data_IF_853721166076
#
_entry.id   IF_853721166076
#
_cell.length_a   1.000
_cell.length_b   1.000
_cell.length_c   1.000
_cell.angle_alpha   90.00
_cell.angle_beta   90.00
_cell.angle_gamma   90.00
#
_symmetry.space_group_name_H-M   'P 1'
#
loop_
_entity.id
_entity.type
_entity.pdbx_description
1 polymer ?
#
# COMPACT_ATOMS: atom_id res chain seq x y z
N UNK A 1 -18.38 -7.41 12.74
CA UNK A 1 -19.08 -6.78 11.50
C UNK A 1 -17.66 -5.90 10.99
N UNK A 2 -17.57 -6.09 9.57
CA UNK A 2 -15.89 -5.26 9.03
C UNK A 2 -16.34 -4.60 7.99
N UNK A 3 -15.84 -3.32 8.23
CA UNK A 3 -15.95 -2.37 7.00
C UNK A 3 -14.62 -1.85 6.64
N UNK A 4 -15.25 -1.68 5.19
CA UNK A 4 -13.63 -1.42 4.61
C UNK A 4 -14.37 0.30 3.82
N UNK A 5 -12.83 1.21 4.30
CA UNK A 5 -12.93 2.77 3.73
C UNK A 5 -11.80 3.69 3.70
N UNK A 6 -11.76 4.61 2.98
CA UNK A 6 -11.09 5.46 3.42
C UNK A 6 -10.74 6.60 4.43
N UNK A 7 -10.13 6.68 5.01
CA UNK A 7 -9.82 7.38 5.85
C UNK A 7 -10.47 8.68 5.49
N UNK A 8 -11.12 9.42 6.91
CA UNK A 8 -10.83 11.43 6.85
C UNK A 8 -10.02 11.44 7.83
N UNK A 9 -10.71 12.94 7.93
CA UNK A 9 -10.03 13.74 8.81
C UNK A 9 -10.19 13.36 10.25
N UNK A 10 -10.93 12.81 10.22
CA UNK A 10 -11.26 12.40 11.59
C UNK A 10 -10.71 10.86 11.73
N UNK A 11 -10.14 10.45 11.20
CA UNK A 11 -9.40 8.89 11.61
C UNK A 11 -8.04 9.15 11.89
N UNK A 12 -7.34 10.38 11.44
CA UNK A 12 -5.74 10.90 11.54
C UNK A 12 -4.97 10.21 13.12
N UNK A 13 -5.78 10.40 13.93
CA UNK A 13 -5.23 10.11 15.34
C UNK A 13 -5.27 8.69 15.61
N UNK A 14 -6.22 7.62 14.91
CA UNK A 14 -6.35 6.60 15.18
C UNK A 14 -5.34 6.05 14.11
N UNK A 15 -5.12 6.51 12.81
CA UNK A 15 -3.91 6.05 12.16
C UNK A 15 -2.69 5.95 12.94
N UNK A 16 -2.51 7.56 13.28
CA UNK A 16 -1.35 7.46 14.19
C UNK A 16 -0.92 6.02 14.74
N UNK A 17 -1.87 6.52 16.02
CA UNK A 17 -1.69 5.06 16.71
C UNK A 17 -1.42 3.87 16.14
N UNK A 18 -2.44 3.67 15.06
CA UNK A 18 -2.29 1.95 14.94
C UNK A 18 -0.60 1.85 13.86
N UNK A 19 -0.05 2.34 13.43
CA UNK A 19 0.92 2.32 12.76
C UNK A 19 1.80 2.41 13.88
N UNK A 20 1.71 3.93 15.04
CA UNK A 20 3.02 3.99 15.75
C UNK A 20 2.85 2.37 16.68
N UNK A 21 1.89 1.70 17.21
CA UNK A 21 2.43 0.84 17.84
C UNK A 21 3.15 -0.81 17.76
N UNK A 22 3.01 -0.55 15.94
CA UNK A 22 3.74 -1.41 15.18
C UNK A 22 5.33 -1.21 14.63
N UNK A 23 5.77 0.29 15.72
CA UNK A 23 7.11 1.16 14.85
C UNK A 23 6.77 1.36 13.50
N UNK A 24 5.56 1.25 13.09
CA UNK A 24 5.75 2.18 11.84
C UNK A 24 5.20 3.58 11.11
N UNK A 25 5.68 4.19 12.47
CA UNK A 25 5.39 5.36 11.90
C UNK A 25 5.31 6.48 10.43
N UNK A 26 4.67 6.87 10.17
CA UNK A 26 4.11 7.59 8.95
C UNK A 26 3.85 8.85 9.09
N UNK A 27 4.63 9.88 9.00
CA UNK A 27 4.54 11.52 9.37
C UNK A 27 3.89 12.19 8.36
N UNK A 28 3.43 11.45 6.99
CA UNK A 28 2.90 11.94 5.96
C UNK A 28 0.96 11.44 6.11
N UNK A 29 1.37 10.67 7.62
CA UNK A 29 -0.48 10.79 7.34
C UNK A 29 -1.62 12.49 7.33
N UNK A 30 -0.92 12.89 8.09
CA UNK A 30 -1.69 14.50 8.18
C UNK A 30 -1.85 14.92 7.01
N UNK A 31 -1.23 14.80 5.93
CA UNK A 31 -1.20 15.07 4.59
C UNK A 31 -1.89 14.02 3.87
N UNK A 32 -1.46 12.96 3.83
CA UNK A 32 -2.34 12.20 3.10
C UNK A 32 -2.97 10.53 3.52
N UNK A 33 -3.91 11.70 4.80
CA UNK A 33 -4.50 10.62 5.06
C UNK A 33 -6.37 9.68 4.31
N UNK A 34 -6.78 10.90 3.47
CA UNK A 34 -7.46 10.15 2.09
C UNK A 34 -6.89 9.17 1.51
N UNK A 35 -5.77 8.65 1.72
CA UNK A 35 -5.52 7.98 0.87
C UNK A 35 -5.01 6.73 1.26
N UNK A 36 -5.44 6.60 2.57
CA UNK A 36 -5.22 5.16 3.66
C UNK A 36 -6.30 4.70 3.17
N UNK A 37 -6.44 3.05 3.30
CA UNK A 37 -7.38 2.63 3.32
C UNK A 37 -7.55 2.02 4.50
N UNK A 38 -8.42 1.66 5.30
CA UNK A 38 -8.30 1.04 6.67
C UNK A 38 -9.84 -0.01 6.44
N UNK A 39 -9.23 -1.15 6.94
CA UNK A 39 -10.07 -2.34 7.94
C UNK A 39 -10.40 -2.11 9.18
N UNK A 40 -11.81 -1.77 9.60
CA UNK A 40 -12.66 -1.53 10.59
C UNK A 40 -13.17 -2.82 11.05
N UNK A 41 -13.06 -3.40 12.64
CA UNK A 41 -13.88 -4.69 12.78
C UNK A 41 -14.02 -4.23 14.21
N UNK A 42 -14.84 -4.06 14.58
CA UNK A 42 -15.27 -3.89 16.22
C UNK A 42 -14.81 -2.37 16.82
N UNK A 43 -14.77 -1.18 15.96
CA UNK A 43 -14.79 0.27 16.04
C UNK A 43 -13.41 0.22 16.30
N UNK A 44 -12.69 -0.68 15.47
CA UNK A 44 -11.07 -1.07 16.19
C UNK A 44 -10.45 -1.09 14.54
N UNK A 45 -9.24 -0.47 13.93
CA UNK A 45 -8.91 -0.68 12.67
C UNK A 45 -7.88 -2.17 12.83
N UNK A 46 -8.17 -3.06 12.18
CA UNK A 46 -7.27 -4.33 12.06
C UNK A 46 -6.22 -4.68 10.91
N UNK A 47 -6.24 -3.48 9.74
CA UNK A 47 -5.29 -3.46 8.86
C UNK A 47 -5.46 -1.67 8.03
N UNK A 48 -4.38 -1.21 7.38
CA UNK A 48 -4.67 0.24 7.00
C UNK A 48 -3.23 -0.02 5.58
N UNK A 49 -3.34 0.56 4.86
CA UNK A 49 -2.59 0.66 4.03
C UNK A 49 -2.65 1.92 2.95
N UNK A 50 -1.74 2.82 2.97
CA UNK A 50 -1.81 3.81 2.21
C UNK A 50 -0.77 3.88 0.81
N UNK A 51 -1.10 4.72 -0.10
CA UNK A 51 -0.73 5.19 -1.11
C UNK A 51 -0.24 6.81 -1.46
N UNK A 52 0.52 6.91 -2.52
CA UNK A 52 1.00 8.07 -2.88
C UNK A 52 1.23 8.60 -4.52
N UNK A 53 0.34 9.05 -5.04
CA UNK A 53 0.28 8.63 -6.52
C UNK A 53 0.89 9.79 -7.18
N UNK A 54 1.48 9.60 -8.01
CA UNK A 54 1.99 10.24 -9.16
C UNK A 54 1.56 10.01 -10.82
N UNK A 55 0.75 11.06 -11.33
CA UNK A 55 0.30 10.42 -12.57
C UNK A 55 -0.57 9.50 -12.45
N UNK A 56 -0.30 8.36 -13.32
CA UNK A 56 -0.97 7.07 -13.22
C UNK A 56 -0.03 5.95 -12.32
N UNK A 57 0.92 6.49 -12.00
CA UNK A 57 1.63 5.32 -11.47
C UNK A 57 1.33 6.24 -9.89
N UNK A 58 1.66 5.14 -8.64
CA UNK A 58 1.63 5.24 -7.21
C UNK A 58 2.25 4.41 -6.31
N UNK A 59 2.97 4.75 -5.27
CA UNK A 59 3.88 3.94 -4.32
C UNK A 59 2.89 3.64 -3.37
N UNK A 60 3.03 2.34 -2.50
CA UNK A 60 2.22 2.33 -1.69
C UNK A 60 3.53 2.32 -0.93
N UNK A 61 2.37 3.18 0.33
CA UNK A 61 4.02 3.61 1.53
C UNK A 61 3.66 2.87 2.88
N UNK A 62 2.25 2.61 3.14
CA UNK A 62 2.43 2.04 4.22
C UNK A 62 1.16 0.78 4.43
N UNK A 63 1.70 -0.59 4.72
CA UNK A 63 0.90 -1.65 4.74
C UNK A 63 1.22 -2.55 6.26
N UNK A 64 0.20 -2.58 7.10
CA UNK A 64 0.39 -3.11 8.22
C UNK A 64 -1.52 -3.67 8.60
N UNK A 65 -1.10 -4.99 8.89
CA UNK A 65 -2.37 -5.91 9.35
C UNK A 65 -2.20 -6.08 10.95
N UNK A 66 -3.10 -6.44 11.55
CA UNK A 66 -2.69 -7.18 13.33
C UNK A 66 -2.82 -8.35 12.84
N UNK A 67 -2.63 -9.62 13.45
CA UNK A 67 -2.35 -10.81 13.54
C UNK A 67 -3.36 -11.87 13.49
N UNK A 68 -4.91 -10.86 13.89
CA UNK A 68 -5.53 -11.43 14.24
C UNK A 68 -6.56 -11.04 12.98
N UNK A 69 -6.15 -10.86 12.02
CA UNK A 69 -6.42 -10.28 10.74
C UNK A 69 -6.06 -12.01 9.65
N UNK A 70 -7.50 -12.65 9.63
CA UNK A 70 -7.28 -13.72 9.09
C UNK A 70 -6.78 -13.90 7.57
N UNK A 71 -6.15 -15.37 6.78
CA UNK A 71 -5.93 -14.65 5.38
C UNK A 71 -6.62 -14.46 4.54
N UNK A 72 -8.03 -14.82 4.67
CA UNK A 72 -9.04 -14.50 3.58
C UNK A 72 -9.90 -13.18 3.55
N UNK A 73 -9.21 -12.52 4.95
CA UNK A 73 -9.65 -11.42 4.71
C UNK A 73 -9.01 -10.47 4.61
N UNK A 74 -7.41 -10.46 4.70
CA UNK A 74 -6.10 -9.69 4.26
C UNK A 74 -6.44 -9.73 2.45
N UNK A 75 -6.35 -10.88 1.83
CA UNK A 75 -6.72 -10.98 0.45
C UNK A 75 -7.96 -9.89 0.10
N UNK A 76 -9.22 -10.42 0.41
CA UNK A 76 -9.94 -9.42 0.30
C UNK A 76 -9.82 -7.93 0.57
N UNK A 77 -9.49 -7.28 1.65
CA UNK A 77 -8.99 -6.45 1.43
C UNK A 77 -8.14 -5.62 1.00
N UNK A 78 -7.05 -6.53 0.78
CA UNK A 78 -5.90 -5.81 -0.64
C UNK A 78 -6.75 -5.93 -2.14
N UNK A 79 -6.75 -6.96 -2.64
CA UNK A 79 -8.22 -6.73 -3.67
C UNK A 79 -8.69 -5.62 -3.86
N UNK A 80 -9.52 -5.33 -2.78
CA UNK A 80 -10.56 -4.08 -2.39
C UNK A 80 -9.47 -2.87 -3.08
N UNK A 81 -8.29 -2.98 -2.27
CA UNK A 81 -6.97 -1.96 -2.20
C UNK A 81 -7.07 -2.10 -4.08
N UNK A 82 -6.44 -2.93 -4.78
CA UNK A 82 -5.97 -2.95 -6.00
C UNK A 82 -7.49 -2.61 -6.65
N UNK A 83 -8.75 -2.51 -6.69
CA UNK A 83 -9.52 -2.45 -7.27
C UNK A 83 -9.99 -0.98 -7.36
N UNK A 84 -9.62 -0.31 -6.27
CA UNK A 84 -9.74 1.16 -5.73
C UNK A 84 -8.69 1.99 -6.75
N UNK A 85 -7.46 1.21 -7.25
CA UNK A 85 -6.20 1.82 -7.48
C UNK A 85 -6.43 2.04 -8.79
N UNK A 86 -7.13 0.80 -9.19
CA UNK A 86 -7.76 1.00 -10.68
C UNK A 86 -9.46 2.23 -11.44
N UNK A 87 -10.20 2.33 -10.21
CA UNK A 87 -10.73 3.35 -10.29
C UNK A 87 -10.12 4.90 -10.67
N UNK A 88 -9.18 4.40 -9.87
CA UNK A 88 -8.42 6.21 -9.99
C UNK A 88 -7.48 6.20 -11.18
N UNK A 89 -7.68 5.38 -11.89
CA UNK A 89 -6.49 5.70 -13.30
C UNK A 89 -5.01 5.02 -13.09
N UNK A 90 -5.00 4.44 -11.61
CA UNK A 90 -2.82 4.23 -11.42
C UNK A 90 -3.16 2.92 -12.27
N UNK A 91 -2.08 2.96 -13.22
CA UNK A 91 -1.76 2.10 -13.81
C UNK A 91 -1.24 1.15 -13.31
N UNK A 92 0.48 1.53 -12.57
CA UNK A 92 1.18 0.80 -12.08
C UNK A 92 1.72 1.13 -10.40
N UNK A 93 1.55 -0.42 -9.68
CA UNK A 93 1.81 0.62 -8.08
C UNK A 93 3.42 -0.28 -8.18
N UNK A 94 3.71 0.56 -7.43
CA UNK A 94 4.99 0.44 -6.40
C UNK A 94 5.15 0.20 -5.28
N UNK A 95 6.03 -1.11 -4.67
CA UNK A 95 6.24 -1.11 -3.57
C UNK A 95 7.71 -1.06 -2.98
N UNK A 96 8.02 -1.62 -1.72
CA UNK A 96 9.23 -1.58 -1.24
C UNK A 96 9.28 -2.34 0.17
N UNK A 97 10.14 -3.80 0.23
CA UNK A 97 10.00 -3.85 1.82
C UNK A 97 11.45 -4.81 1.50
N UNK A 98 11.32 -5.16 2.58
CA UNK A 98 12.71 -5.68 3.13
C UNK A 98 12.93 -7.16 4.02
N UNK A 99 11.35 -7.46 3.76
CA UNK A 99 10.53 -9.23 4.11
C UNK A 99 10.62 -9.65 3.49
N UNK A 100 11.62 -10.92 3.16
CA UNK A 100 10.96 -11.45 1.85
C UNK A 100 9.85 -12.37 2.19
N UNK A 101 9.52 -12.72 3.34
CA UNK A 101 7.76 -13.33 3.88
C UNK A 101 6.99 -12.64 2.75
N UNK A 102 7.12 -11.23 3.06
CA UNK A 102 6.27 -10.28 2.28
C UNK A 102 5.90 -10.71 0.50
N UNK A 103 7.22 -10.63 0.40
CA UNK A 103 7.46 -10.77 -1.16
C UNK A 103 6.00 -11.99 -1.82
N UNK A 104 6.21 -13.12 -0.94
CA UNK A 104 5.39 -14.36 -1.70
C UNK A 104 4.06 -13.75 -1.57
N UNK A 105 3.67 -12.90 -0.52
CA UNK A 105 2.27 -12.55 -1.05
C UNK A 105 2.13 -11.49 -1.94
N UNK A 106 2.93 -10.71 -2.37
CA UNK A 106 2.52 -9.23 -3.06
C UNK A 106 2.49 -10.24 -4.85
N UNK A 107 3.32 -11.28 -4.60
CA UNK A 107 3.51 -11.90 -5.62
C UNK A 107 2.26 -12.56 -6.10
N UNK A 108 1.73 -13.37 -4.59
CA UNK A 108 0.00 -14.02 -5.22
C UNK A 108 -0.77 -12.59 -5.71
N UNK A 109 -0.49 -11.47 -5.81
CA UNK A 109 -1.21 -10.20 -6.73
C UNK A 109 -0.48 -9.67 -7.85
N UNK A 110 0.31 -10.69 -8.32
CA UNK A 110 0.85 -10.35 -9.68
C UNK A 110 1.92 -9.43 -9.56
N UNK A 111 2.23 -8.79 -8.51
CA UNK A 111 3.99 -7.90 -8.11
C UNK A 111 4.99 -9.29 -8.85
N UNK A 112 5.87 -8.24 -9.23
CA UNK A 112 6.99 -8.95 -10.09
C UNK A 112 8.62 -8.05 -9.09
N UNK A 113 9.36 -8.65 -8.80
CA UNK A 113 10.42 -8.00 -8.37
C UNK A 113 11.24 -7.29 -9.68
N UNK A 114 11.86 -5.84 -9.31
CA UNK A 114 12.64 -5.04 -10.37
C UNK A 114 13.28 -4.19 -9.67
N UNK A 115 14.52 -4.19 -10.82
CA UNK A 115 15.25 -3.33 -10.39
C UNK A 115 15.26 -1.83 -9.97
N UNK A 116 15.58 -1.15 -9.52
CA UNK A 116 15.82 0.06 -9.63
C UNK A 116 15.52 0.85 -10.74
N UNK A 117 16.59 0.54 -11.59
CA UNK A 117 16.53 1.20 -12.76
C UNK A 117 15.18 1.35 -13.19
N UNK A 118 14.41 0.82 -13.04
CA UNK A 118 12.90 -0.02 -13.94
C UNK A 118 11.87 1.26 -13.66
N UNK A 119 12.07 2.04 -12.10
CA UNK A 119 11.17 2.72 -11.85
C UNK A 119 11.07 3.49 -12.31
N UNK A 120 9.96 4.51 -12.70
CA UNK A 120 10.01 5.77 -12.99
C UNK A 120 10.35 7.05 -12.02
N UNK A 121 11.18 7.77 -12.73
CA UNK A 121 11.77 8.76 -12.00
C UNK A 121 10.63 9.65 -10.93
N UNK A 122 9.55 9.88 -11.08
CA UNK A 122 8.80 10.65 -10.30
C UNK A 122 8.35 9.54 -8.99
N UNK A 123 8.23 8.59 -9.27
CA UNK A 123 8.33 7.28 -7.99
C UNK A 123 9.31 7.34 -7.27
N UNK A 124 11.19 7.80 -8.15
CA UNK A 124 12.45 7.33 -7.15
C UNK A 124 12.31 9.03 -6.57
N UNK A 125 11.69 10.07 -6.91
CA UNK A 125 11.81 10.88 -6.29
C UNK A 125 11.06 11.15 -5.04
N UNK A 126 10.10 10.09 -5.05
CA UNK A 126 9.28 10.49 -3.63
C UNK A 126 10.20 10.14 -2.39
N UNK A 127 9.47 11.06 -0.94
CA UNK A 127 10.74 11.01 0.08
C UNK A 127 10.79 9.46 0.96
N UNK A 128 9.39 8.93 0.66
CA UNK A 128 9.45 7.37 1.15
C UNK A 128 10.10 6.34 0.32
N UNK A 129 10.03 6.35 -0.74
CA UNK A 129 11.45 5.72 -1.67
C UNK A 129 12.71 6.37 -1.72
N UNK A 130 12.95 7.59 -1.30
CA UNK A 130 14.39 7.55 -0.99
C UNK A 130 14.40 6.84 0.20
N UNK A 131 13.49 7.14 1.30
CA UNK A 131 14.10 6.84 2.37
C UNK A 131 14.29 5.23 2.63
N UNK A 132 13.57 4.47 1.49
CA UNK A 132 13.20 3.00 2.01
C UNK A 132 13.96 2.08 1.38
N UNK A 133 14.42 2.57 0.06
CA UNK A 133 15.54 1.87 -0.77
C UNK A 133 16.89 1.78 -0.23
N UNK A 134 17.14 2.77 0.94
CA UNK A 134 18.48 2.58 1.84
C UNK A 134 18.88 1.89 2.78
N UNK A 135 16.86 0.90 2.83
CA UNK A 135 17.38 -0.21 3.71
C UNK A 135 17.90 -1.21 3.63
N UNK A 136 18.71 -2.12 4.40
CA UNK A 136 19.34 -3.38 4.48
C UNK A 136 18.48 -4.20 3.44
N UNK A 137 19.13 -5.12 2.17
CA UNK A 137 17.94 -5.68 1.48
C UNK A 137 17.08 -5.26 0.92
N UNK A 138 16.49 -4.36 0.75
CA UNK A 138 15.15 -3.66 0.28
C UNK A 138 15.03 -4.27 -1.03
N UNK A 139 13.62 -4.59 -1.70
CA UNK A 139 13.29 -5.10 -2.60
C UNK A 139 12.27 -4.18 -3.30
N UNK A 140 12.00 -3.91 -4.41
CA UNK A 140 11.51 -3.30 -5.05
C UNK A 140 10.59 -3.95 -5.93
N UNK A 141 8.97 -3.89 -5.76
CA UNK A 141 7.51 -4.74 -6.51
C UNK A 141 6.99 -3.69 -7.35
N UNK A 142 6.76 -4.47 -8.26
CA UNK A 142 5.74 -3.44 -9.41
C UNK A 142 4.15 -4.26 -10.01
N UNK A 143 3.72 -4.06 -9.74
CA UNK A 143 2.08 -4.50 -9.97
C UNK A 143 1.55 -3.81 -11.37
N UNK A 144 1.44 -4.06 -12.40
CA UNK A 144 0.36 -3.84 -13.75
C UNK A 144 -0.83 -4.03 -13.50
N UNK A 145 -1.45 -2.88 -13.42
CA UNK A 145 -2.81 -3.05 -13.04
C UNK A 145 -3.78 -3.11 -13.93
N UNK A 146 -3.17 -2.78 -14.97
CA UNK A 146 -4.17 -3.04 -16.47
C UNK A 146 -3.26 -3.53 -17.49
N UNK A 147 -3.96 -5.23 -17.53
CA UNK A 147 -4.14 -5.70 -18.49
C UNK A 147 -4.99 -5.16 -19.54
N UNK A 148 -4.02 -4.20 -20.80
CA UNK A 148 -4.77 -3.94 -22.00
C UNK A 148 -5.42 -4.98 -23.03
N UNK A 149 -6.72 -4.82 -22.44
CA UNK A 149 -7.80 -5.79 -23.35
C UNK A 149 -7.97 -5.29 -24.73
N UNK A 150 -7.78 -5.55 -25.30
CA UNK A 150 -7.58 -5.41 -26.40
C UNK A 150 -8.79 -5.87 -27.37
N UNK A 151 -9.23 -5.24 -26.96
CA UNK A 151 -9.95 -4.73 -26.86
C UNK A 151 -9.74 -4.71 -28.00
N UNK A 152 -10.07 -4.98 -27.56
CA UNK A 152 -10.38 -4.89 -28.21
C UNK A 152 -10.40 -5.03 -28.49
#
# INVERSE_FOLDING_TARGET
MKNVYFATKADVERLHSFFGQANKKDDKINELYAQFMILEEAGEIRAGIGYEQSGENALIRSCLFTPNVDKQTFLYFFEMFLQYMKEKDIRQLYLLTNHPQSVTIFQFFNFVIIEKEEVPEEIRQLEHFCKNIKELNAIILNCQLFTKLSTD
#
